data_IF_221366646601
#
_entry.id   IF_221366646601
#
_cell.length_a   1.000
_cell.length_b   1.000
_cell.length_c   1.000
_cell.angle_alpha   90.00
_cell.angle_beta   90.00
_cell.angle_gamma   90.00
#
_symmetry.space_group_name_H-M   'P 1'
#
loop_
_entity.id
_entity.type
_entity.pdbx_description
1 polymer ?
#
# COMPACT_ATOMS: atom_id res chain seq x y z
N UNK A 1 10.09 -1.78 13.64
CA UNK A 1 10.16 -0.47 12.54
C UNK A 1 8.98 -0.02 12.36
N UNK A 2 8.82 0.81 12.54
CA UNK A 2 7.69 1.69 11.77
C UNK A 2 7.63 1.30 10.16
N UNK A 3 6.70 1.34 9.72
CA UNK A 3 6.77 1.47 8.07
C UNK A 3 6.91 2.36 7.37
N UNK A 4 6.92 3.88 8.19
CA UNK A 4 7.50 5.10 7.26
C UNK A 4 8.89 4.69 7.35
N UNK A 5 9.67 4.37 8.37
CA UNK A 5 11.47 4.26 8.60
C UNK A 5 11.43 2.99 7.72
N UNK A 6 11.06 2.24 7.19
CA UNK A 6 11.70 1.17 6.45
C UNK A 6 11.55 2.16 4.88
N UNK A 7 9.91 2.83 4.65
CA UNK A 7 10.50 3.66 3.92
C UNK A 7 11.38 4.61 2.93
N UNK A 8 11.70 5.22 4.15
CA UNK A 8 12.89 6.95 4.59
C UNK A 8 14.10 5.38 4.23
N UNK A 9 14.22 4.45 4.76
CA UNK A 9 15.85 3.64 4.89
C UNK A 9 15.72 2.90 3.25
N UNK A 10 14.67 2.94 2.72
CA UNK A 10 14.58 2.13 1.11
C UNK A 10 14.63 3.86 0.20
N UNK A 11 14.17 4.27 0.33
CA UNK A 11 14.41 5.73 -0.51
C UNK A 11 16.03 6.46 -0.48
N UNK A 12 16.71 5.86 0.70
CA UNK A 12 18.13 6.50 0.89
C UNK A 12 18.84 4.97 0.05
N UNK A 13 18.88 4.10 0.54
CA UNK A 13 19.03 2.88 -0.05
C UNK A 13 19.18 2.98 -2.21
N UNK A 14 18.13 3.25 -2.34
CA UNK A 14 17.05 3.44 -3.96
C UNK A 14 18.48 4.55 -4.11
N UNK A 15 18.63 5.51 -3.61
CA UNK A 15 19.48 6.67 -3.85
C UNK A 15 21.28 6.46 -3.87
N UNK A 16 21.73 5.48 -2.56
CA UNK A 16 22.72 5.04 -2.84
C UNK A 16 23.07 4.31 -4.43
N UNK A 17 22.19 3.23 -4.21
CA UNK A 17 22.40 2.14 -5.20
C UNK A 17 22.19 2.85 -6.52
N UNK A 18 21.70 3.96 -6.99
CA UNK A 18 21.79 4.32 -7.67
C UNK A 18 23.18 4.97 -8.33
N UNK A 19 23.52 6.10 -7.04
CA UNK A 19 25.19 6.09 -7.70
C UNK A 19 25.65 5.35 -7.51
N UNK A 20 26.57 4.34 -6.53
CA UNK A 20 27.20 3.21 -7.06
C UNK A 20 27.21 2.50 -8.57
N UNK A 21 25.79 2.42 -8.64
CA UNK A 21 25.54 1.76 -10.11
C UNK A 21 26.06 2.63 -11.12
N UNK A 22 25.93 3.91 -11.33
CA UNK A 22 26.24 4.95 -12.33
C UNK A 22 27.96 5.14 -11.98
N UNK A 23 27.99 4.81 -10.49
CA UNK A 23 30.01 5.42 -10.91
C UNK A 23 30.40 3.86 -11.18
N UNK A 24 30.00 2.96 -10.98
CA UNK A 24 30.69 1.78 -11.54
C UNK A 24 30.57 1.55 -12.70
N UNK A 25 29.53 1.82 -13.64
CA UNK A 25 28.67 1.52 -14.94
C UNK A 25 30.32 2.92 -15.26
N UNK A 26 30.25 4.05 -15.07
CA UNK A 26 31.80 5.13 -15.88
C UNK A 26 32.79 4.25 -15.64
N UNK A 27 33.23 3.97 -14.71
CA UNK A 27 34.70 3.33 -14.43
C UNK A 27 34.41 2.03 -15.39
N UNK A 28 33.81 1.34 -15.92
CA UNK A 28 33.77 -0.35 -16.56
C UNK A 28 33.66 0.46 -18.22
N UNK A 29 32.78 1.51 -18.20
CA UNK A 29 33.20 2.20 -19.60
C UNK A 29 34.09 3.06 -19.95
N UNK A 30 34.90 3.43 -18.92
CA UNK A 30 36.07 4.04 -19.20
C UNK A 30 37.06 3.27 -19.96
N UNK A 31 37.66 2.34 -18.73
CA UNK A 31 38.24 0.97 -19.02
C UNK A 31 38.46 0.45 -20.04
N UNK A 32 37.29 0.49 -21.02
CA UNK A 32 37.23 -0.46 -21.96
C UNK A 32 37.07 0.64 -23.50
N UNK A 33 37.96 1.33 -24.00
CA UNK A 33 38.58 1.94 -24.61
C UNK A 33 38.51 1.18 -26.20
N UNK A 34 37.06 1.14 -27.10
CA UNK A 34 36.85 0.93 -28.40
C UNK A 34 36.08 -0.90 -28.40
N UNK A 35 36.21 -1.41 -27.64
CA UNK A 35 35.91 -3.21 -28.35
C UNK A 35 34.46 -3.80 -27.18
N UNK A 36 34.69 -3.20 -25.99
CA UNK A 36 33.59 -3.60 -24.94
C UNK A 36 32.76 -2.08 -24.29
N UNK A 37 32.76 -1.25 -25.33
CA UNK A 37 31.44 -0.11 -24.57
C UNK A 37 30.50 -0.46 -24.28
N UNK A 38 30.22 0.03 -22.88
CA UNK A 38 28.35 -0.32 -22.79
C UNK A 38 27.78 0.09 -23.73
N UNK A 39 26.40 -0.57 -23.42
CA UNK A 39 25.07 -0.33 -24.93
C UNK A 39 24.51 0.89 -24.47
N UNK A 40 24.57 0.95 -22.99
CA UNK A 40 23.55 1.96 -22.30
C UNK A 40 24.15 3.16 -21.80
N UNK A 41 23.89 4.42 -21.63
CA UNK A 41 25.06 5.58 -21.23
C UNK A 41 24.54 4.81 -19.42
N UNK A 42 25.58 5.30 -18.66
CA UNK A 42 25.69 4.74 -17.21
C UNK A 42 24.32 5.17 -16.15
N UNK A 43 23.88 6.19 -16.54
CA UNK A 43 22.80 6.62 -16.14
C UNK A 43 21.62 5.27 -15.61
N UNK A 44 21.20 4.83 -16.86
CA UNK A 44 20.26 3.81 -16.93
C UNK A 44 21.02 2.47 -16.05
N UNK A 45 21.97 2.15 -15.97
CA UNK A 45 22.62 0.95 -14.98
C UNK A 45 22.49 1.54 -13.62
N UNK A 46 22.64 2.66 -13.43
CA UNK A 46 22.17 3.32 -12.07
C UNK A 46 20.56 2.97 -11.81
N UNK A 47 19.89 3.66 -12.82
CA UNK A 47 18.97 3.08 -12.06
C UNK A 47 17.50 2.05 -12.18
N UNK A 48 19.04 0.58 -13.13
CA UNK A 48 18.52 -0.65 -12.50
C UNK A 48 18.64 -1.01 -11.87
N UNK A 49 19.82 -0.56 -11.14
CA UNK A 49 20.51 -0.95 -9.76
C UNK A 49 19.14 -0.57 -8.82
N UNK A 50 19.01 0.21 -8.95
CA UNK A 50 18.00 0.99 -7.82
C UNK A 50 16.47 0.46 -8.00
N UNK A 51 16.19 0.08 -8.90
CA UNK A 51 14.86 -0.69 -9.56
C UNK A 51 14.69 -2.32 -8.67
N UNK A 52 16.05 -2.73 -8.96
CA UNK A 52 16.08 -4.37 -8.67
C UNK A 52 16.25 -4.53 -6.53
N UNK A 53 16.81 -2.80 -6.44
CA UNK A 53 16.82 -2.97 -4.97
C UNK A 53 15.75 -2.20 -4.25
N UNK A 54 14.45 -1.92 -4.67
CA UNK A 54 13.44 -1.01 -4.43
C UNK A 54 12.31 -1.95 -4.86
N UNK A 55 11.83 -2.10 -6.05
CA UNK A 55 10.97 -3.01 -6.25
C UNK A 55 10.31 -3.99 -5.95
N UNK A 56 11.32 -5.00 -5.29
CA UNK A 56 10.91 -6.57 -5.13
C UNK A 56 11.10 -6.29 -3.48
N UNK A 57 11.96 -4.90 -2.35
CA UNK A 57 11.46 -4.75 -1.40
C UNK A 57 10.33 -4.09 -1.10
N UNK A 58 9.88 -3.44 -1.67
CA UNK A 58 9.04 -2.42 -2.01
C UNK A 58 7.00 -3.23 -2.42
N UNK A 59 7.15 -3.91 -3.11
CA UNK A 59 6.12 -5.46 -3.07
C UNK A 59 6.55 -6.72 -2.24
N UNK A 60 7.14 -6.95 -1.11
CA UNK A 60 7.16 -7.77 0.16
C UNK A 60 6.51 -6.62 1.32
N UNK A 61 6.98 -5.87 1.33
CA UNK A 61 6.46 -4.45 2.00
C UNK A 61 4.93 -4.18 1.83
N UNK A 62 4.47 -4.12 0.63
CA UNK A 62 3.04 -3.69 0.58
C UNK A 62 2.28 -5.16 0.65
N UNK A 63 2.77 -6.66 0.61
CA UNK A 63 2.03 -7.45 0.97
C UNK A 63 1.85 -7.77 2.24
N UNK A 64 3.15 -7.43 2.88
CA UNK A 64 3.13 -7.75 4.41
C UNK A 64 2.11 -7.10 4.95
N UNK A 65 1.88 -5.96 4.78
CA UNK A 65 1.01 -4.77 5.44
C UNK A 65 -0.35 -4.99 5.02
N UNK A 66 -0.60 -5.49 4.19
CA UNK A 66 -1.92 -6.09 3.41
C UNK A 66 -2.50 -6.82 4.08
N UNK A 67 -1.55 -8.30 4.86
CA UNK A 67 -1.91 -9.25 5.11
C UNK A 67 -1.71 -9.34 6.90
N UNK A 68 -1.06 -8.29 7.50
CA UNK A 68 -0.34 -8.61 8.91
C UNK A 68 -1.50 -8.32 9.53
N UNK A 69 -2.10 -7.89 9.07
CA UNK A 69 -3.67 -7.08 10.01
C UNK A 69 -4.72 -8.36 10.32
N UNK A 70 -4.98 -8.85 8.96
CA UNK A 70 -6.07 -9.97 8.90
C UNK A 70 -5.37 -11.01 9.56
N UNK A 71 -3.71 -11.64 9.72
CA UNK A 71 -3.36 -12.55 9.94
C UNK A 71 -3.63 -12.67 11.17
N UNK A 72 -2.64 -11.71 12.09
CA UNK A 72 -2.95 -11.37 13.65
C UNK A 72 -4.40 -11.59 14.29
N UNK A 73 -5.49 -10.54 13.66
CA UNK A 73 -6.08 -10.55 14.09
C UNK A 73 -7.09 -12.20 14.25
N UNK A 74 -7.05 -12.75 12.73
CA UNK A 74 -7.38 -14.49 12.97
C UNK A 74 -6.80 -15.32 13.98
N UNK A 75 -5.62 -15.19 14.34
CA UNK A 75 -5.00 -15.77 15.11
C UNK A 75 -4.89 -15.64 16.52
N UNK A 76 -5.09 -14.29 16.95
CA UNK A 76 -5.75 -13.82 18.27
C UNK A 76 -7.73 -14.13 18.47
N UNK A 77 -7.81 -14.40 17.64
CA UNK A 77 -9.48 -14.50 17.61
C UNK A 77 -9.41 -16.64 17.93
N UNK A 78 -8.94 -16.89 17.19
CA UNK A 78 -8.83 -18.92 17.22
C UNK A 78 -8.10 -18.59 18.88
N UNK A 79 -7.30 -17.85 19.99
CA UNK A 79 -6.99 -18.43 20.94
C UNK A 79 -7.73 -17.56 21.97
N UNK A 80 -8.90 -17.11 21.76
CA UNK A 80 -10.08 -16.88 22.87
C UNK A 80 -10.63 -18.28 23.37
N UNK A 81 -11.01 -18.11 24.49
CA UNK A 81 -12.25 -18.76 25.05
C UNK A 81 -13.55 -18.88 23.89
N UNK A 82 -14.27 -19.91 23.71
CA UNK A 82 -14.79 -20.41 23.34
C UNK A 82 -16.31 -19.41 23.52
N UNK A 83 -16.32 -19.15 24.72
CA UNK A 83 -17.49 -18.56 24.96
C UNK A 83 -17.70 -16.62 23.94
N UNK A 84 -16.79 -16.72 24.11
CA UNK A 84 -16.44 -15.33 22.88
C UNK A 84 -16.29 -15.64 22.04
N UNK A 85 -15.82 -16.92 21.22
CA UNK A 85 -15.56 -16.95 19.96
C UNK A 85 -17.93 -17.18 19.45
N UNK A 86 -18.70 -17.94 20.72
CA UNK A 86 -20.06 -18.24 20.10
C UNK A 86 -20.38 -16.50 20.44
N UNK A 87 -20.02 -15.67 20.28
CA UNK A 87 -20.57 -14.25 20.48
C UNK A 87 -20.89 -14.05 19.02
N UNK A 88 -21.88 -12.71 19.52
CA UNK A 88 -22.15 -12.38 18.06
C UNK A 88 -21.23 -11.56 16.76
N UNK A 89 -20.72 -11.42 15.73
CA UNK A 89 -20.08 -11.18 15.19
C UNK A 89 -19.67 -9.46 15.46
N UNK A 90 -20.52 -8.87 15.87
CA UNK A 90 -20.29 -6.93 15.83
C UNK A 90 -19.74 -7.29 17.50
N UNK A 91 -19.78 -7.95 18.78
CA UNK A 91 -19.13 -7.99 19.59
C UNK A 91 -17.60 -7.91 19.63
N UNK A 92 -17.26 -9.20 18.63
CA UNK A 92 -16.45 -9.65 18.43
C UNK A 92 -15.50 -8.18 17.51
N UNK A 93 -16.32 -7.74 16.89
CA UNK A 93 -15.47 -6.49 16.28
C UNK A 93 -15.06 -5.33 17.21
N UNK A 94 -15.94 -5.11 18.10
CA UNK A 94 -16.28 -3.99 19.21
C UNK A 94 -14.83 -4.58 19.87
N UNK A 95 -15.00 -5.56 20.41
CA UNK A 95 -13.72 -6.04 21.54
C UNK A 95 -12.06 -6.06 20.39
N UNK A 96 -12.16 -6.13 19.47
CA UNK A 96 -10.95 -6.53 18.39
C UNK A 96 -10.68 -4.60 17.81
N UNK A 97 -11.66 -4.19 18.07
CA UNK A 97 -11.39 -2.39 18.12
C UNK A 97 -10.77 -1.93 18.97
N UNK A 98 -11.57 -2.52 20.06
CA UNK A 98 -10.35 -2.08 21.90
C UNK A 98 -8.89 -2.40 22.00
N UNK A 99 -8.91 -3.86 21.22
CA UNK A 99 -7.43 -4.67 21.73
C UNK A 99 -6.60 -3.62 21.02
N UNK A 100 -7.56 -3.30 19.37
CA UNK A 100 -5.98 -2.47 18.53
C UNK A 100 -5.80 -1.12 18.68
N UNK A 101 -7.14 -0.69 19.45
CA UNK A 101 -6.50 0.73 20.26
C UNK A 101 -5.80 0.62 21.24
N UNK A 102 -5.35 -0.78 22.23
CA UNK A 102 -4.79 -0.59 23.07
C UNK A 102 -3.02 -0.69 22.45
N UNK A 103 -3.27 -1.65 21.70
CA UNK A 103 -2.21 -1.62 21.09
C UNK A 103 -1.44 -0.73 20.27
N UNK A 104 -2.14 -0.25 19.52
CA UNK A 104 -1.49 0.83 19.03
C UNK A 104 -0.95 2.04 20.11
N UNK A 105 -1.73 2.33 21.50
CA UNK A 105 -1.70 3.45 22.72
C UNK A 105 0.01 2.52 23.54
N UNK A 106 -0.29 1.23 23.15
CA UNK A 106 1.10 0.62 23.64
C UNK A 106 1.10 1.09 25.30
N UNK A 107 -0.50 0.81 25.58
CA UNK A 107 -0.99 0.75 27.07
C UNK A 107 -2.29 -0.10 27.50
N UNK A 108 -2.38 -1.77 27.99
CA UNK A 108 -3.35 -2.01 28.36
C UNK A 108 -4.14 -1.42 29.39
N UNK A 109 -5.15 -1.51 28.85
CA UNK A 109 -6.23 -0.54 29.68
C UNK A 109 -6.59 -1.67 31.27
N UNK A 110 -6.34 -1.23 31.82
CA UNK A 110 -6.88 -2.07 33.03
C UNK A 110 -7.64 -2.01 34.01
N UNK A 111 -8.96 -1.12 33.12
CA UNK A 111 -10.43 -1.17 33.29
C UNK A 111 -10.67 -2.17 32.53
N UNK A 112 -10.53 -2.85 31.19
CA UNK A 112 -10.78 -3.60 30.28
C UNK A 112 -10.91 -5.52 31.29
N UNK A 113 -11.97 -5.81 30.60
CA UNK A 113 -11.83 -7.51 31.13
C UNK A 113 -10.67 -8.22 31.27
N UNK A 114 -10.36 -9.20 31.82
CA UNK A 114 -8.83 -9.92 31.90
C UNK A 114 -8.65 -10.88 30.62
N UNK A 115 -9.94 -11.06 29.77
CA UNK A 115 -9.56 -11.69 28.49
C UNK A 115 -9.42 -10.58 27.44
N UNK A 116 -9.86 -9.51 27.86
CA UNK A 116 -9.75 -8.21 26.22
C UNK A 116 -8.01 -7.84 26.94
N UNK A 117 -7.82 -7.89 28.03
CA UNK A 117 -5.67 -7.67 28.05
C UNK A 117 -5.28 -8.74 28.14
N UNK A 118 -5.34 -10.09 27.94
CA UNK A 118 -4.66 -11.24 27.90
C UNK A 118 -4.68 -11.28 26.31
N UNK A 119 -5.85 -11.09 25.31
CA UNK A 119 -6.04 -10.83 24.19
C UNK A 119 -4.81 -9.72 23.11
N UNK A 120 -5.28 -8.30 24.32
CA UNK A 120 -4.15 -7.38 23.61
C UNK A 120 -2.70 -7.72 24.04
N UNK A 121 -2.02 -7.81 24.97
CA UNK A 121 -0.61 -8.52 25.35
C UNK A 121 -0.47 -9.60 24.29
N UNK A 122 -1.08 -10.96 24.16
CA UNK A 122 -1.25 -11.58 22.93
C UNK A 122 -1.25 -11.28 21.35
N UNK A 123 -1.99 -9.59 21.13
CA UNK A 123 -1.87 -9.01 19.75
C UNK A 123 -0.70 -8.32 19.64
N UNK A 124 -0.19 -7.63 20.49
CA UNK A 124 0.87 -6.79 20.99
C UNK A 124 2.20 -7.56 20.65
N UNK A 125 2.59 -8.63 21.32
CA UNK A 125 4.04 -9.60 20.64
C UNK A 125 3.81 -10.19 19.53
N UNK A 126 2.74 -10.32 19.04
CA UNK A 126 2.58 -10.85 17.40
C UNK A 126 3.04 -9.50 16.61
N UNK A 127 2.59 -8.40 17.54
CA UNK A 127 2.52 -7.21 15.85
C UNK A 127 4.03 -6.82 16.40
N UNK A 128 4.86 -7.11 17.21
CA UNK A 128 6.30 -6.54 17.50
C UNK A 128 7.58 -7.62 16.78
N UNK A 129 6.96 -9.04 16.71
CA UNK A 129 7.45 -10.13 16.16
C UNK A 129 7.55 -9.70 14.98
N UNK A 130 5.88 -9.32 14.06
CA UNK A 130 5.72 -9.40 12.99
C UNK A 130 6.35 -7.71 12.04
N UNK A 131 6.81 -7.13 12.81
CA UNK A 131 7.38 -6.19 12.77
C UNK A 131 8.87 -6.10 12.68
N UNK A 132 9.29 -7.08 13.46
CA UNK A 132 10.77 -7.28 13.53
C UNK A 132 10.66 -7.87 12.36
N UNK A 133 10.12 -9.27 11.62
CA UNK A 133 10.33 -10.05 10.90
C UNK A 133 10.22 -9.52 9.68
N UNK A 134 9.09 -8.51 9.45
CA UNK A 134 9.23 -7.76 8.30
C UNK A 134 10.14 -6.76 7.98
N UNK A 135 10.79 -5.99 8.48
CA UNK A 135 12.03 -5.13 8.63
C UNK A 135 13.41 -5.71 8.43
N UNK A 136 13.69 -7.10 9.22
CA UNK A 136 14.32 -8.49 8.69
C UNK A 136 13.86 -8.71 6.99
N UNK A 137 13.39 -8.72 6.29
CA UNK A 137 12.68 -9.44 5.17
C UNK A 137 12.81 -8.61 4.39
N UNK A 138 12.67 -7.30 4.38
CA UNK A 138 12.15 -6.41 3.30
C UNK A 138 13.81 -6.10 2.99
N UNK A 139 14.88 -5.56 4.35
CA UNK A 139 15.70 -5.17 4.33
C UNK A 139 17.02 -6.22 3.00
N UNK A 140 16.73 -7.20 3.82
CA UNK A 140 17.21 -8.60 2.73
C UNK A 140 17.58 -8.54 1.44
N UNK A 141 15.98 -8.46 1.21
CA UNK A 141 15.26 -8.79 -0.32
C UNK A 141 16.05 -7.06 -0.69
N UNK A 142 16.22 -5.99 -0.04
CA UNK A 142 16.67 -4.34 -0.47
C UNK A 142 18.21 -5.00 -0.99
N UNK A 143 19.09 -5.28 -0.04
CA UNK A 143 20.04 -5.82 -0.61
C UNK A 143 20.68 -6.70 -1.59
N UNK A 144 19.60 -7.69 -1.25
CA UNK A 144 19.51 -8.89 -2.14
C UNK A 144 19.71 -8.45 -3.86
N UNK A 145 18.39 -7.55 -3.81
CA UNK A 145 18.52 -6.66 -4.90
C UNK A 145 19.07 -5.74 -5.53
N UNK A 146 19.87 -5.45 -4.65
CA UNK A 146 20.93 -4.16 -4.94
C UNK A 146 22.11 -5.25 -5.78
N UNK A 147 22.75 -6.35 -4.95
CA UNK A 147 23.68 -7.03 -5.52
C UNK A 147 23.38 -7.71 -7.09
N UNK A 148 21.74 -8.11 -7.39
CA UNK A 148 21.36 -8.33 -8.82
C UNK A 148 21.18 -7.54 -8.89
N UNK A 149 20.43 -6.51 -9.36
CA UNK A 149 21.28 -5.28 -10.09
C UNK A 149 22.71 -4.78 -10.39
N UNK A 150 23.39 -4.71 -9.30
CA UNK A 150 25.06 -5.25 -9.22
C UNK A 150 25.49 -5.75 -10.44
N UNK A 151 25.27 -6.94 -10.66
CA UNK A 151 25.27 -8.06 -11.61
C UNK A 151 24.84 -7.56 -13.19
N UNK A 152 24.29 -6.94 -13.62
CA UNK A 152 23.25 -6.49 -14.57
C UNK A 152 24.25 -5.17 -15.21
N UNK A 153 25.54 -4.86 -14.66
CA UNK A 153 26.73 -3.63 -14.97
C UNK A 153 27.37 -4.58 -15.70
N UNK A 154 26.80 -5.03 -17.15
CA UNK A 154 27.99 -5.46 -18.03
C UNK A 154 27.80 -5.42 -19.52
N UNK A 155 28.89 -4.85 -20.29
CA UNK A 155 28.20 -4.15 -22.42
C UNK A 155 27.12 -5.04 -22.62
N UNK A 156 26.62 -6.32 -22.35
CA UNK A 156 25.66 -6.95 -23.42
C UNK A 156 24.52 -6.58 -22.73
N UNK A 157 24.29 -6.33 -21.30
CA UNK A 157 23.11 -5.90 -20.81
C UNK A 157 22.35 -4.55 -21.30
N UNK A 158 21.11 -4.56 -22.37
CA UNK A 158 20.42 -3.50 -22.80
C UNK A 158 19.51 -2.77 -21.86
N UNK A 159 20.36 -2.15 -20.84
CA UNK A 159 20.01 -1.75 -19.12
C UNK A 159 18.52 -0.37 -19.61
N UNK A 160 18.58 0.59 -20.73
CA UNK A 160 17.58 0.97 -21.20
C UNK A 160 16.04 0.75 -20.98
N UNK A 161 16.47 -0.54 -22.36
CA UNK A 161 15.22 -1.32 -22.42
C UNK A 161 14.90 -1.96 -21.50
N UNK A 162 14.96 -2.53 -19.74
CA UNK A 162 14.37 -2.83 -19.30
C UNK A 162 14.09 -1.79 -17.90
N UNK A 163 14.92 -0.49 -18.05
CA UNK A 163 14.05 0.29 -17.32
C UNK A 163 12.75 1.58 -18.03
N UNK A 164 12.97 1.22 -19.15
CA UNK A 164 11.92 1.75 -20.08
C UNK A 164 10.48 0.67 -19.70
N UNK A 165 10.95 -0.87 -19.60
CA UNK A 165 9.69 -1.51 -19.45
C UNK A 165 9.23 -1.63 -18.00
N UNK A 166 9.97 -0.70 -16.78
CA UNK A 166 9.24 -0.87 -15.79
C UNK A 166 8.22 0.39 -15.95
N UNK A 167 9.20 1.72 -16.21
CA UNK A 167 8.36 2.55 -16.43
C UNK A 167 7.11 2.84 -17.40
N UNK A 168 6.99 2.04 -18.06
CA UNK A 168 6.02 1.51 -18.79
C UNK A 168 5.16 0.90 -17.98
N UNK A 169 5.19 0.22 -17.31
CA UNK A 169 4.62 -1.18 -16.74
C UNK A 169 4.02 -0.03 -16.02
N UNK A 170 4.09 0.95 -14.86
CA UNK A 170 3.95 1.88 -13.84
C UNK A 170 2.96 2.73 -14.51
N UNK A 171 3.37 3.19 -15.83
CA UNK A 171 2.26 4.40 -16.67
C UNK A 171 0.79 3.68 -16.97
N UNK A 172 0.70 1.89 -17.36
CA UNK A 172 0.09 1.43 -17.53
C UNK A 172 -1.19 1.38 -16.20
N UNK A 173 -0.63 1.11 -15.31
CA UNK A 173 -0.94 0.29 -13.92
C UNK A 173 -2.04 2.25 -13.42
N UNK A 174 -1.25 3.17 -13.56
CA UNK A 174 -1.22 4.29 -13.61
C UNK A 174 -2.68 5.01 -13.96
N UNK A 175 -2.94 4.99 -15.38
CA UNK A 175 -3.49 5.15 -16.16
C UNK A 175 -4.70 4.51 -16.46
N UNK A 176 -4.52 2.81 -15.98
CA UNK A 176 -6.36 2.38 -15.73
C UNK A 176 -6.99 2.44 -14.87
N UNK A 177 -5.93 2.57 -13.41
CA UNK A 177 -6.32 3.53 -12.45
C UNK A 177 -7.25 4.69 -12.33
N UNK A 178 -6.77 5.25 -12.98
CA UNK A 178 -7.49 7.01 -13.26
C UNK A 178 -8.53 6.34 -14.62
N UNK A 179 -8.54 5.63 -15.56
CA UNK A 179 -9.56 5.58 -16.55
C UNK A 179 -10.94 4.44 -15.35
N UNK A 180 -10.40 3.77 -14.57
CA UNK A 180 -11.97 2.65 -13.97
C UNK A 180 -12.19 3.69 -12.67
N UNK A 181 -11.47 4.85 -12.38
CA UNK A 181 -11.98 5.89 -11.14
C UNK A 181 -12.93 6.29 -11.85
N UNK A 182 -12.63 7.17 -12.79
CA UNK A 182 -13.11 8.16 -14.02
C UNK A 182 -14.74 7.51 -14.25
N UNK A 183 -14.73 6.13 -15.16
CA UNK A 183 -15.78 5.61 -14.85
C UNK A 183 -16.88 5.14 -13.86
N UNK A 184 -16.14 4.82 -13.01
CA UNK A 184 -16.64 4.55 -11.65
C UNK A 184 -17.14 5.99 -11.17
N UNK A 185 -16.64 7.10 -11.16
CA UNK A 185 -17.46 8.13 -10.60
C UNK A 185 -18.92 8.24 -11.97
N UNK A 186 -18.30 8.66 -13.03
CA UNK A 186 -19.19 8.57 -14.21
C UNK A 186 -20.63 7.59 -13.74
N UNK A 187 -20.26 6.47 -14.11
CA UNK A 187 -21.45 5.27 -13.52
C UNK A 187 -22.48 5.43 -12.44
N UNK A 188 -21.65 5.96 -11.25
CA UNK A 188 -22.24 6.32 -9.33
C UNK A 188 -23.22 7.38 -9.74
N UNK A 189 -22.51 8.65 -10.32
CA UNK A 189 -23.87 9.61 -10.76
C UNK A 189 -24.47 9.53 -11.58
N UNK A 190 -24.38 8.90 -12.43
CA UNK A 190 -25.30 8.54 -13.71
C UNK A 190 -26.70 7.33 -13.16
N UNK A 191 -26.11 6.46 -12.02
CA UNK A 191 -26.97 5.67 -11.57
C UNK A 191 -28.13 6.72 -10.54
N UNK A 192 -27.52 7.15 -10.19
CA UNK A 192 -28.16 7.96 -8.87
C UNK A 192 -28.99 9.08 -9.56
N UNK A 193 -28.64 9.29 -10.36
CA UNK A 193 -29.08 10.65 -11.18
C UNK A 193 -30.62 9.84 -11.96
N UNK A 194 -30.28 8.81 -12.73
CA UNK A 194 -31.34 7.69 -13.32
C UNK A 194 -32.36 7.75 -12.31
N UNK A 195 -32.02 7.39 -11.01
CA UNK A 195 -32.78 7.17 -9.84
C UNK A 195 -33.28 8.58 -9.61
N UNK A 196 -33.07 9.44 -9.34
CA UNK A 196 -33.47 10.72 -9.29
C UNK A 196 -34.65 11.47 -10.40
N UNK A 197 -34.72 10.94 -11.23
CA UNK A 197 -35.31 11.57 -12.75
C UNK A 197 -36.51 10.46 -12.53
N UNK A 198 -36.61 9.13 -12.14
CA UNK A 198 -37.68 8.55 -11.85
C UNK A 198 -38.91 8.73 -11.21
N UNK A 199 -38.53 9.26 -9.84
CA UNK A 199 -38.59 10.36 -8.68
C UNK A 199 -39.70 11.60 -9.29
N UNK A 200 -38.63 12.37 -9.54
CA UNK A 200 -38.92 13.58 -10.02
C UNK A 200 -38.44 13.82 -12.05
N UNK A 201 -39.99 13.88 -12.68
CA UNK A 201 -39.41 13.92 -14.11
C UNK A 201 -38.83 15.44 -14.50
N UNK A 202 -38.08 15.20 -16.00
CA UNK A 202 -37.27 16.32 -16.01
C UNK A 202 -38.42 17.29 -16.49
N UNK A 203 -38.64 17.24 -16.68
CA UNK A 203 -40.03 18.63 -17.23
C UNK A 203 -40.62 19.01 -16.03
N UNK A 204 -40.63 18.59 -14.98
CA UNK A 204 -40.98 19.37 -13.24
C UNK A 204 -39.46 19.80 -12.98
N UNK A 205 -38.88 19.11 -13.01
CA UNK A 205 -37.46 19.62 -13.08
C UNK A 205 -36.75 20.51 -13.51
N UNK A 206 -37.03 20.78 -14.49
CA UNK A 206 -36.63 22.12 -15.35
C UNK A 206 -37.32 22.99 -15.77
N UNK A 207 -38.73 22.68 -15.57
CA UNK A 207 -39.93 23.70 -15.85
C UNK A 207 -41.10 23.87 -15.12
N UNK A 208 -40.60 23.21 -13.65
CA UNK A 208 -41.80 23.20 -12.74
C UNK A 208 -41.76 24.52 -11.79
N UNK A 209 -42.99 24.94 -11.84
CA UNK A 209 -43.57 26.45 -11.13
C UNK A 209 -43.92 26.38 -9.56
N UNK A 210 -43.48 24.98 -9.26
CA UNK A 210 -43.68 24.55 -7.55
C UNK A 210 -42.56 24.64 -6.91
N UNK A 211 -41.71 25.43 -6.15
CA UNK A 211 -40.49 25.28 -5.71
C UNK A 211 -40.60 24.49 -4.22
N UNK A 212 -40.52 23.18 -3.80
CA UNK A 212 -40.36 22.55 -2.82
C UNK A 212 -38.80 22.46 -2.25
N UNK A 213 -38.85 23.26 -1.09
CA UNK A 213 -37.54 22.64 -0.66
C UNK A 213 -37.24 21.66 0.19
N UNK A 214 -38.29 20.82 1.17
CA UNK A 214 -38.77 19.59 1.57
C UNK A 214 -37.21 18.72 1.23
N UNK A 215 -37.27 18.12 -0.04
CA UNK A 215 -36.68 17.29 -0.53
C UNK A 215 -34.86 17.55 -0.13
N UNK A 216 -34.67 18.80 0.19
CA UNK A 216 -32.98 19.08 0.74
C UNK A 216 -32.89 19.05 2.09
N UNK A 217 -33.83 18.10 2.83
CA UNK A 217 -33.48 18.00 4.57
C UNK A 217 -33.50 16.76 4.90
N UNK A 218 -32.64 16.13 5.40
CA UNK A 218 -32.77 14.69 5.75
C UNK A 218 -34.10 14.37 6.73
N UNK A 219 -34.75 12.86 6.33
CA UNK A 219 -36.15 12.60 7.23
C UNK A 219 -36.56 13.18 8.50
N UNK A 220 -35.73 13.51 9.33
CA UNK A 220 -35.35 13.84 11.02
C UNK A 220 -35.20 15.02 11.47
N UNK A 221 -35.30 16.40 10.01
CA UNK A 221 -35.36 17.87 10.18
C UNK A 221 -36.60 18.34 9.62
N UNK A 222 -37.57 18.64 10.30
CA UNK A 222 -38.75 19.13 9.87
C UNK A 222 -38.47 20.71 10.37
N UNK A 223 -38.17 21.50 9.27
CA UNK A 223 -38.28 22.88 9.53
C UNK A 223 -39.44 23.42 9.92
N UNK A 224 -39.56 24.20 11.39
CA UNK A 224 -40.38 24.77 11.72
C UNK A 224 -41.05 25.97 11.29
#
# INVERSE_FOLDING_TARGET
MNTTTILLVLMVLATFSYFLGRKRSLAVSNGNKGVNKLHSLPGYYGYLVAIWCVIPALLVLLTWNAFNNTIITQNVIATLPAEIQQSSESEIGLMMNRVKSMAESGQIDKTASAAQQAAAQQYIDMQSTSSIAKAVVVLALAIIGFFIGWRFIAPHVRARNKVEAVIRWVMIICASIAILTTLGIVLSVLFESMRFFNQVPISEFLFGTRWSPQTAIRADQVGG
#
